data_IF_973879176067
#
_entry.id   IF_973879176067
#
_cell.length_a   1.000
_cell.length_b   1.000
_cell.length_c   1.000
_cell.angle_alpha   90.00
_cell.angle_beta   90.00
_cell.angle_gamma   90.00
#
_symmetry.space_group_name_H-M   'P 1'
#
loop_
_entity.id
_entity.type
_entity.pdbx_description
1 polymer ?
#
# COMPACT_ATOMS: atom_id res chain seq x y z
N UNK A 1 -28.07 -8.34 -5.81
CA UNK A 1 -28.44 -9.69 -6.21
C UNK A 1 -26.60 -10.44 -6.59
N UNK A 2 -25.98 -10.55 -5.33
CA UNK A 2 -24.47 -11.06 -5.49
C UNK A 2 -24.93 -13.18 -6.01
N UNK A 3 -25.45 -13.48 -7.04
CA UNK A 3 -25.30 -15.02 -7.60
C UNK A 3 -23.60 -15.74 -6.94
N UNK A 4 -23.56 -15.84 -5.83
CA UNK A 4 -22.60 -16.46 -5.64
C UNK A 4 -21.97 -17.71 -6.37
N UNK A 5 -21.02 -17.14 -7.27
CA UNK A 5 -20.81 -18.53 -8.55
C UNK A 5 -20.59 -19.77 -7.92
N UNK A 6 -20.75 -20.91 -8.55
CA UNK A 6 -20.46 -22.11 -7.92
C UNK A 6 -18.98 -22.14 -7.80
N UNK A 7 -18.30 -22.90 -6.76
CA UNK A 7 -17.19 -23.31 -5.69
C UNK A 7 -16.34 -23.94 -7.20
N UNK A 8 -15.00 -23.31 -7.88
CA UNK A 8 -14.84 -23.26 -8.80
C UNK A 8 -12.77 -22.54 -8.74
N UNK A 9 -12.37 -23.37 -9.91
CA UNK A 9 -11.09 -22.45 -9.88
C UNK A 9 -10.96 -21.10 -10.56
N UNK A 10 -10.07 -19.95 -9.71
CA UNK A 10 -9.85 -18.86 -10.24
C UNK A 10 -10.29 -18.29 -11.51
N UNK A 11 -9.47 -19.59 -12.77
CA UNK A 11 -9.54 -18.83 -14.33
C UNK A 11 -11.32 -19.26 -14.36
N UNK A 12 -11.81 -20.45 -14.45
CA UNK A 12 -12.99 -20.32 -14.73
C UNK A 12 -14.04 -19.09 -13.79
N UNK A 13 -13.96 -18.26 -12.63
CA UNK A 13 -14.44 -17.32 -12.26
C UNK A 13 -14.35 -16.56 -13.24
N UNK A 14 -13.09 -16.17 -13.27
CA UNK A 14 -12.53 -15.06 -14.56
C UNK A 14 -13.04 -15.15 -15.61
N UNK A 15 -13.49 -16.86 -16.82
CA UNK A 15 -14.06 -16.54 -17.45
C UNK A 15 -16.05 -16.40 -17.28
N UNK A 16 -16.37 -16.95 -16.46
CA UNK A 16 -17.82 -16.51 -16.17
C UNK A 16 -17.75 -15.19 -15.83
N UNK A 17 -17.05 -14.56 -14.92
CA UNK A 17 -17.12 -13.03 -15.09
C UNK A 17 -16.70 -12.28 -16.08
N UNK A 18 -15.97 -12.74 -17.25
CA UNK A 18 -15.56 -12.21 -18.60
C UNK A 18 -16.87 -12.56 -19.78
N UNK A 19 -17.53 -13.27 -19.52
CA UNK A 19 -18.81 -13.47 -19.99
C UNK A 19 -19.51 -12.34 -20.03
N UNK A 20 -20.67 -12.21 -18.94
CA UNK A 20 -21.35 -10.81 -18.74
C UNK A 20 -21.00 -9.55 -18.50
N UNK A 21 -19.62 -9.42 -17.63
CA UNK A 21 -18.58 -8.00 -17.52
C UNK A 21 -17.95 -7.46 -18.55
N UNK A 22 -18.08 -7.92 -20.28
CA UNK A 22 -17.58 -7.16 -20.91
C UNK A 22 -17.29 -5.55 -20.93
N UNK A 23 -17.86 -4.61 -20.32
CA UNK A 23 -17.55 -3.68 -19.95
C UNK A 23 -17.18 -3.08 -19.14
N UNK A 24 -15.87 -4.09 -18.04
CA UNK A 24 -15.20 -4.52 -17.40
C UNK A 24 -14.01 -4.12 -18.51
N UNK A 25 -12.78 -3.66 -17.66
CA UNK A 25 -11.11 -4.02 -17.74
C UNK A 25 -10.80 -4.93 -17.55
N UNK A 26 -9.75 -5.64 -18.03
CA UNK A 26 -8.95 -7.14 -17.85
C UNK A 26 -8.81 -7.05 -16.45
N UNK A 27 -7.95 -5.74 -15.62
CA UNK A 27 -7.76 -5.56 -14.74
C UNK A 27 -9.31 -6.04 -13.47
N UNK A 28 -10.55 -4.86 -13.99
CA UNK A 28 -11.38 -5.13 -13.20
C UNK A 28 -12.07 -6.14 -12.93
N UNK A 29 -11.94 -7.07 -14.26
CA UNK A 29 -12.18 -8.19 -14.22
C UNK A 29 -11.42 -9.60 -13.14
N UNK A 30 -9.96 -9.32 -13.21
CA UNK A 30 -9.17 -9.81 -12.68
C UNK A 30 -9.50 -9.63 -11.13
N UNK A 31 -10.04 -8.58 -10.83
CA UNK A 31 -10.30 -8.24 -9.30
C UNK A 31 -11.65 -8.87 -9.00
N UNK A 32 -12.43 -8.73 -9.26
CA UNK A 32 -14.04 -8.83 -9.20
C UNK A 32 -13.88 -10.72 -9.10
N UNK A 33 -12.96 -11.29 -9.77
CA UNK A 33 -12.64 -12.57 -9.73
C UNK A 33 -11.73 -13.51 -8.60
N UNK A 34 -10.60 -12.46 -8.11
CA UNK A 34 -10.28 -12.51 -6.97
C UNK A 34 -11.28 -12.73 -5.97
N UNK A 35 -12.36 -11.35 -5.79
CA UNK A 35 -13.22 -11.81 -4.42
C UNK A 35 -13.81 -13.32 -4.54
N UNK A 36 -14.71 -13.48 -5.72
CA UNK A 36 -15.28 -14.45 -6.05
C UNK A 36 -14.05 -15.76 -5.69
N UNK A 37 -13.05 -16.06 -5.98
CA UNK A 37 -12.54 -17.30 -5.72
C UNK A 37 -12.18 -17.55 -4.53
N UNK A 38 -12.18 -16.45 -3.53
CA UNK A 38 -11.55 -16.46 -2.28
C UNK A 38 -12.86 -16.47 -1.25
N UNK A 39 -14.10 -16.25 -1.88
CA UNK A 39 -15.39 -15.96 -1.02
C UNK A 39 -15.40 -15.49 0.46
N UNK A 40 -14.07 -14.94 0.91
CA UNK A 40 -14.16 -14.31 2.00
C UNK A 40 -13.54 -12.52 1.63
N UNK A 41 -14.49 -11.97 1.95
CA UNK A 41 -13.85 -10.14 1.84
C UNK A 41 -12.81 -10.05 2.62
N UNK A 42 -13.01 -10.38 3.25
CA UNK A 42 -11.64 -9.51 4.92
C UNK A 42 -10.26 -10.33 4.23
N UNK A 43 -10.22 -11.53 3.82
CA UNK A 43 -9.35 -12.46 3.35
C UNK A 43 -9.13 -12.02 1.98
N UNK A 44 -10.02 -11.80 1.10
CA UNK A 44 -9.58 -11.04 0.15
C UNK A 44 -8.74 -9.52 0.12
N UNK A 45 -9.43 -9.19 0.69
CA UNK A 45 -8.94 -7.43 0.98
C UNK A 45 -7.58 -7.66 1.80
N UNK A 46 -7.04 -8.15 2.90
CA UNK A 46 -6.32 -8.37 3.46
C UNK A 46 -5.08 -9.31 2.89
N UNK A 47 -4.72 -9.76 1.52
CA UNK A 47 -3.84 -10.52 1.00
C UNK A 47 -4.08 -9.36 -0.05
N UNK A 48 -4.77 -9.08 -1.00
CA UNK A 48 -4.60 -8.34 -1.68
C UNK A 48 -3.66 -6.88 -1.19
N UNK A 49 -3.88 -5.96 -0.14
CA UNK A 49 -3.59 -5.35 0.26
C UNK A 49 -2.12 -5.29 0.53
N UNK A 50 -1.93 -6.52 1.54
CA UNK A 50 -0.99 -6.62 2.04
C UNK A 50 0.31 -6.74 0.34
N UNK A 51 -0.01 -7.63 -0.47
CA UNK A 51 0.88 -8.19 -1.70
C UNK A 51 0.91 -6.47 -2.40
N UNK A 52 -0.11 -5.98 -2.18
CA UNK A 52 0.21 -4.93 -3.36
C UNK A 52 1.18 -3.88 -2.31
N UNK A 53 0.76 -3.97 -1.22
CA UNK A 53 1.54 -3.08 -0.40
C UNK A 53 2.95 -3.08 -0.79
N UNK A 54 3.75 -4.61 -0.43
CA UNK A 54 4.89 -4.95 -0.53
C UNK A 54 5.23 -4.62 -2.02
N UNK A 55 4.34 -4.82 -3.13
CA UNK A 55 5.12 -4.35 -4.41
C UNK A 55 5.46 -2.95 -4.65
N UNK A 56 4.61 -2.30 -4.10
CA UNK A 56 4.95 -0.83 -4.27
C UNK A 56 6.06 -0.35 -3.40
N UNK A 57 5.65 -0.65 -2.34
CA UNK A 57 6.66 -0.33 -1.05
C UNK A 57 8.12 -1.07 -1.25
N UNK A 58 8.40 -1.94 -1.46
CA UNK A 58 9.75 -2.41 -1.85
C UNK A 58 10.30 -1.76 -3.53
N UNK A 59 9.12 -2.30 -4.73
CA UNK A 59 9.37 -1.11 -6.15
C UNK A 59 9.76 -0.06 -5.88
N UNK A 60 9.31 0.60 -5.26
CA UNK A 60 9.84 2.23 -5.33
C UNK A 60 11.04 2.24 -5.27
N UNK A 61 11.82 1.30 -4.67
CA UNK A 61 13.04 1.67 -4.43
C UNK A 61 13.96 1.24 -5.12
N UNK A 62 13.53 0.48 -6.65
CA UNK A 62 14.46 0.36 -7.36
C UNK A 62 14.93 1.32 -8.44
N UNK A 63 14.08 2.18 -8.64
CA UNK A 63 14.62 3.61 -9.67
C UNK A 63 15.38 4.31 -9.12
N UNK A 64 15.92 3.81 -7.59
CA UNK A 64 16.76 5.03 -6.70
C UNK A 64 17.85 4.24 -6.66
N UNK A 65 17.76 2.72 -6.39
CA UNK A 65 18.88 1.68 -6.52
C UNK A 65 19.61 1.41 -7.82
N UNK A 66 18.77 1.73 -9.20
CA UNK A 66 19.52 1.99 -10.43
C UNK A 66 19.85 3.68 -10.50
N UNK A 67 19.58 4.44 -10.33
CA UNK A 67 20.14 5.65 -10.36
C UNK A 67 21.63 5.65 -9.37
N UNK A 68 21.91 4.98 -8.30
CA UNK A 68 22.82 5.05 -7.55
C UNK A 68 24.31 4.36 -7.83
N UNK A 69 23.65 3.25 -8.70
CA UNK A 69 24.61 2.16 -9.37
C UNK A 69 25.20 3.29 -10.72
N UNK A 70 24.29 4.62 -10.93
CA UNK A 70 25.05 5.62 -12.40
C UNK A 70 26.03 6.56 -11.61
N UNK A 71 26.22 6.48 -10.18
CA UNK A 71 27.22 7.39 -9.59
C UNK A 71 27.00 8.72 -9.71
N UNK A 72 26.04 9.17 -10.85
CA UNK A 72 25.62 10.83 -10.79
C UNK A 72 25.06 11.73 -10.14
N UNK A 73 24.33 11.46 -8.66
CA UNK A 73 23.81 12.31 -7.96
C UNK A 73 25.11 11.95 -5.99
N UNK A 74 25.79 11.01 -6.52
CA UNK A 74 26.58 10.96 -5.11
C UNK A 74 26.90 11.75 -4.72
N UNK A 75 27.26 13.52 -5.32
CA UNK A 75 27.73 14.67 -4.88
C UNK A 75 26.60 15.32 -3.88
N UNK A 76 25.83 14.59 -3.98
CA UNK A 76 24.01 15.13 -3.13
C UNK A 76 23.72 14.42 -1.80
N UNK A 77 24.46 13.72 -1.79
CA UNK A 77 23.98 12.65 -0.57
C UNK A 77 24.62 13.41 0.24
N UNK A 78 23.71 12.67 1.25
CA UNK A 78 24.05 13.65 3.01
C UNK A 78 25.05 13.02 3.48
N UNK A 79 25.05 11.72 3.70
CA UNK A 79 26.09 10.87 3.76
C UNK A 79 27.03 10.64 2.73
N UNK A 80 28.18 11.13 2.75
CA UNK A 80 29.16 10.92 1.40
C UNK A 80 29.97 10.11 1.82
N UNK A 81 30.43 9.61 3.10
CA UNK A 81 31.28 8.50 3.45
C UNK A 81 31.00 7.05 3.46
N UNK A 82 29.39 6.62 3.44
CA UNK A 82 29.05 5.47 3.31
C UNK A 82 28.05 5.42 2.56
N UNK A 83 28.65 4.30 1.32
CA UNK A 83 28.17 3.40 0.25
C UNK A 83 27.61 2.22 0.53
N UNK A 84 26.39 1.78 0.91
CA UNK A 84 26.30 0.79 1.08
C UNK A 84 26.70 -0.18 -0.18
N UNK A 85 26.94 -1.64 0.14
CA UNK A 85 26.99 -2.35 -0.93
C UNK A 85 25.66 -2.97 -1.14
N UNK A 86 25.31 -3.57 -1.94
CA UNK A 86 24.37 -4.48 -2.27
C UNK A 86 23.84 -5.59 -1.77
N UNK A 87 25.33 -6.24 -0.81
CA UNK A 87 24.53 -7.24 0.37
C UNK A 87 24.12 -6.44 1.86
N UNK A 88 24.61 -5.39 1.84
CA UNK A 88 23.90 -4.53 3.08
C UNK A 88 22.43 -4.44 2.95
N UNK A 89 22.61 -3.75 1.29
CA UNK A 89 21.21 -3.35 0.97
C UNK A 89 20.01 -4.95 1.04
N UNK A 90 20.81 -5.48 0.71
CA UNK A 90 19.61 -6.97 0.59
C UNK A 90 19.26 -7.78 2.19
N UNK A 91 20.49 -7.68 3.27
CA UNK A 91 20.24 -7.63 4.81
C UNK A 91 19.20 -6.56 5.12
N UNK A 92 19.58 -5.39 4.79
CA UNK A 92 18.54 -4.32 5.27
C UNK A 92 17.27 -4.81 4.54
N UNK A 93 16.82 -5.40 3.45
CA UNK A 93 15.60 -5.43 2.78
C UNK A 93 15.03 -6.97 3.83
N UNK A 94 15.81 -7.58 3.73
CA UNK A 94 14.88 -9.03 4.79
C UNK A 94 14.18 -8.14 6.29
N UNK A 95 15.29 -7.63 6.71
CA UNK A 95 14.96 -6.73 8.41
C UNK A 95 13.66 -6.03 8.17
N UNK A 96 13.64 -5.64 7.04
CA UNK A 96 12.64 -4.46 6.87
C UNK A 96 11.28 -5.27 6.16
N UNK A 97 11.46 -6.21 5.31
CA UNK A 97 10.33 -7.40 5.15
C UNK A 97 9.85 -7.85 6.20
N UNK A 98 10.78 -8.58 7.10
CA UNK A 98 10.66 -9.05 8.37
C UNK A 98 9.21 -8.22 9.76
N UNK A 99 9.93 -6.62 9.45
CA UNK A 99 9.09 -5.83 10.08
C UNK A 99 7.55 -5.90 9.37
N UNK A 100 7.84 -5.78 8.03
CA UNK A 100 6.46 -5.74 7.67
C UNK A 100 5.05 -7.11 7.82
N UNK A 101 5.98 -8.57 7.93
CA UNK A 101 5.25 -9.83 7.84
C UNK A 101 4.70 -9.30 9.38
N UNK A 102 5.61 -9.18 10.79
CA UNK A 102 5.25 -8.73 12.10
C UNK A 102 4.62 -7.84 12.54
N UNK A 103 5.04 -6.97 12.22
CA UNK A 103 3.61 -5.27 12.45
C UNK A 103 2.88 -5.20 11.57
N UNK A 104 3.18 -4.99 10.44
CA UNK A 104 2.34 -4.29 9.27
C UNK A 104 1.59 -5.10 8.76
N UNK A 105 1.35 -6.19 8.76
CA UNK A 105 0.67 -7.40 8.53
C UNK A 105 -0.74 -7.59 9.03
N UNK A 106 -0.51 -7.71 10.83
CA UNK A 106 -1.29 -7.36 12.03
C UNK A 106 -2.18 -6.31 12.22
N UNK A 107 -1.45 -4.83 11.43
CA UNK A 107 -1.69 -3.50 11.36
C UNK A 107 -2.93 -3.58 10.29
N UNK A 108 -2.47 -4.23 9.29
CA UNK A 108 -3.27 -4.53 7.68
C UNK A 108 -4.50 -5.19 7.91
N UNK A 109 -4.30 -6.22 8.90
CA UNK A 109 -5.96 -7.33 9.19
C UNK A 109 -6.46 -6.91 9.94
N UNK A 110 -5.86 -6.66 11.30
CA UNK A 110 -6.57 -6.20 12.66
C UNK A 110 -7.05 -4.51 12.81
N UNK A 111 -6.17 -3.75 12.22
CA UNK A 111 -6.80 -2.02 12.95
C UNK A 111 -8.10 -1.93 12.03
N UNK A 112 -8.91 -2.41 11.08
CA UNK A 112 -9.71 -2.48 10.85
C UNK A 112 -11.00 -3.39 11.86
N UNK A 113 -10.34 -4.03 12.41
CA UNK A 113 -11.67 -4.71 13.27
C UNK A 113 -11.77 -4.37 14.85
N UNK A 114 -10.42 -3.70 15.49
CA UNK A 114 -10.74 -3.54 16.36
C UNK A 114 -11.38 -1.88 16.69
N UNK A 115 -11.18 -0.83 15.00
CA UNK A 115 -12.13 0.17 15.30
C UNK A 115 -13.67 -0.02 14.98
N UNK A 116 -14.12 -1.28 14.59
CA UNK A 116 -15.77 -1.95 14.79
C UNK A 116 -15.96 -2.24 17.13
N UNK A 117 -14.83 -2.35 17.27
CA UNK A 117 -15.49 -2.09 18.74
C UNK A 117 -15.44 -0.84 19.61
N UNK A 118 -14.53 -0.30 19.61
CA UNK A 118 -14.37 1.09 20.36
C UNK A 118 -14.46 2.16 19.91
N UNK A 119 -14.89 2.58 18.93
CA UNK A 119 -15.72 3.68 18.19
C UNK A 119 -17.04 3.87 17.89
N UNK A 120 -17.89 3.29 17.10
CA UNK A 120 -19.01 3.01 16.95
C UNK A 120 -20.16 3.26 17.04
N UNK A 121 -20.24 3.45 18.90
CA UNK A 121 -21.49 4.28 19.78
C UNK A 121 -21.73 6.01 19.46
N UNK A 122 -20.30 6.27 18.68
CA UNK A 122 -20.74 8.05 19.16
C UNK A 122 -21.00 8.40 18.34
N UNK A 123 -21.09 8.26 16.64
CA UNK A 123 -21.62 9.03 15.40
C UNK A 123 -22.17 7.96 14.42
N UNK A 124 -23.94 7.37 14.93
CA UNK A 124 -24.11 6.74 13.79
C UNK A 124 -25.73 7.79 13.44
N UNK A 125 -25.35 8.43 12.32
CA UNK A 125 -26.20 9.14 11.72
C UNK A 125 -25.61 9.35 10.05
N UNK A 126 -26.23 9.17 9.85
CA UNK A 126 -26.71 9.16 8.38
C UNK A 126 -25.88 8.55 6.71
N UNK A 127 -24.69 7.74 7.08
CA UNK A 127 -23.68 7.20 5.79
C UNK A 127 -23.75 5.87 5.80
N UNK A 128 -24.87 5.01 4.77
CA UNK A 128 -25.22 3.75 4.80
C UNK A 128 -24.03 3.44 3.62
N UNK A 129 -23.10 2.72 3.21
CA UNK A 129 -22.26 2.45 1.81
C UNK A 129 -20.88 3.01 1.94
N UNK A 130 -19.99 2.59 2.24
CA UNK A 130 -18.42 1.43 1.76
C UNK A 130 -17.90 1.37 3.09
N UNK A 131 -17.84 -0.21 3.17
CA UNK A 131 -17.60 -0.92 4.73
C UNK A 131 -16.16 -1.41 4.57
N UNK A 132 -15.30 -0.98 4.12
CA UNK A 132 -13.96 -1.45 3.81
C UNK A 132 -13.15 -0.47 4.68
N UNK A 133 -12.77 -0.82 5.93
CA UNK A 133 -11.79 -0.47 7.12
C UNK A 133 -10.74 -0.27 6.63
N UNK A 134 -10.01 0.71 6.36
CA UNK A 134 -8.88 1.36 6.68
C UNK A 134 -8.02 2.27 7.05
N UNK A 135 -7.10 2.01 8.33
CA UNK A 135 -6.90 2.81 9.36
C UNK A 135 -7.15 4.40 9.57
N UNK A 136 -7.08 5.21 11.20
CA UNK A 136 -7.58 6.33 11.36
C UNK A 136 -7.42 7.45 11.02
N UNK A 137 -6.79 7.71 10.04
CA UNK A 137 -6.81 8.42 8.98
C UNK A 137 -6.22 8.58 7.39
N UNK A 138 -5.79 7.41 7.04
CA UNK A 138 -5.55 7.38 5.62
C UNK A 138 -6.58 7.17 5.07
N UNK A 139 -7.53 6.64 5.39
CA UNK A 139 -8.82 6.24 4.18
C UNK A 139 -9.79 7.38 4.33
N UNK A 140 -10.43 8.42 5.35
CA UNK A 140 -10.92 9.70 5.44
C UNK A 140 -10.19 10.72 4.12
N UNK A 141 -9.02 10.97 4.36
CA UNK A 141 -7.91 11.28 3.62
C UNK A 141 -8.29 10.92 2.20
N UNK A 142 -7.83 9.96 1.99
CA UNK A 142 -7.72 9.45 0.69
C UNK A 142 -9.37 9.31 0.07
N UNK A 143 -10.44 8.77 1.04
CA UNK A 143 -11.42 9.43 0.50
C UNK A 143 -12.25 10.90 -0.02
N UNK A 144 -11.27 11.43 0.74
CA UNK A 144 -11.52 12.97 0.87
C UNK A 144 -10.96 13.65 -0.61
N UNK A 145 -9.88 12.86 -0.97
CA UNK A 145 -8.81 13.22 -2.00
C UNK A 145 -9.59 12.78 -3.03
N UNK A 146 -10.44 11.53 -3.26
CA UNK A 146 -11.43 10.98 -4.34
C UNK A 146 -10.37 9.55 -4.75
N UNK A 147 -9.29 8.70 -4.00
CA UNK A 147 -9.04 8.05 -4.19
C UNK A 147 -10.25 7.08 -3.61
N UNK A 148 -10.74 5.64 -4.45
CA UNK A 148 -12.16 4.72 -5.21
C UNK A 148 -11.07 3.30 -4.81
N UNK A 149 -11.20 2.76 -4.43
CA UNK A 149 -10.50 1.14 -4.93
C UNK A 149 -12.43 0.77 -5.17
N UNK A 150 -13.45 0.80 -4.98
CA UNK A 150 -14.32 0.33 -5.99
C UNK A 150 -14.30 -0.08 -7.22
N UNK A 151 -15.04 -1.07 -7.79
CA UNK A 151 -15.03 -0.71 -9.37
C UNK A 151 -16.56 0.43 -9.80
N UNK A 152 -16.31 0.66 -11.22
CA UNK A 152 -15.57 0.85 -12.03
C UNK A 152 -13.50 1.71 -10.90
N UNK A 153 -12.73 1.24 -11.41
CA UNK A 153 -11.54 2.10 -11.12
C UNK A 153 -11.54 3.29 -11.61
N UNK A 154 -11.11 4.10 -11.02
CA UNK A 154 -10.75 5.58 -11.44
C UNK A 154 -9.46 5.30 -12.76
N UNK A 155 -10.07 6.43 -13.91
CA UNK A 155 -9.56 6.61 -15.07
C UNK A 155 -8.00 6.40 -14.89
N UNK A 156 -6.79 5.64 -15.85
CA UNK A 156 -5.67 5.61 -15.97
C UNK A 156 -4.51 7.26 -15.73
N UNK A 157 -5.18 8.31 -15.90
CA UNK A 157 -5.08 9.62 -16.05
C UNK A 157 -5.14 10.04 -14.51
N UNK A 158 -6.33 9.53 -13.81
CA UNK A 158 -6.27 9.99 -12.27
C UNK A 158 -5.33 9.16 -11.37
N UNK A 159 -5.53 7.89 -11.47
CA UNK A 159 -4.24 7.29 -11.14
C UNK A 159 -2.99 7.94 -11.23
N UNK A 160 -2.39 7.99 -12.93
CA UNK A 160 -1.27 8.48 -13.15
C UNK A 160 -0.91 10.26 -12.61
N UNK A 161 -1.39 10.61 -12.36
CA UNK A 161 -1.08 11.92 -11.24
C UNK A 161 -1.17 12.40 -9.70
N UNK A 162 -2.02 11.09 -8.89
CA UNK A 162 -2.44 10.87 -8.14
C UNK A 162 -1.27 10.56 -7.44
N UNK A 163 -0.65 9.13 -7.77
CA UNK A 163 0.57 8.46 -8.00
C UNK A 163 2.06 9.73 -8.19
N UNK A 164 1.71 10.26 -8.74
CA UNK A 164 2.92 11.15 -9.04
C UNK A 164 3.17 12.34 -8.40
N UNK A 165 1.55 12.73 -7.94
CA UNK A 165 1.63 13.98 -6.27
C UNK A 165 2.00 12.86 -4.82
N UNK A 166 1.50 11.37 -5.04
CA UNK A 166 1.92 10.94 -3.69
C UNK A 166 3.63 10.99 -3.58
N UNK A 167 4.52 10.52 -5.02
CA UNK A 167 5.58 10.42 -4.59
C UNK A 167 6.40 11.40 -4.43
N UNK A 168 5.99 12.69 -5.50
CA UNK A 168 6.90 13.94 -4.67
C UNK A 168 6.23 14.32 -3.40
N UNK A 169 5.51 14.08 -2.61
CA UNK A 169 5.16 14.19 -1.38
C UNK A 169 5.88 13.40 -0.27
N UNK A 170 5.77 12.03 -0.86
CA UNK A 170 6.48 10.80 -0.30
C UNK A 170 8.24 11.41 0.00
N UNK A 171 8.52 11.16 -1.57
CA UNK A 171 9.91 11.95 -1.47
C UNK A 171 10.65 12.89 -0.38
N UNK A 172 9.64 13.88 -0.96
CA UNK A 172 10.25 15.35 0.13
C UNK A 172 9.50 15.10 1.55
N UNK A 173 8.77 14.42 1.93
CA UNK A 173 8.51 14.46 3.09
C UNK A 173 9.41 13.37 4.31
N UNK A 174 9.94 12.32 2.98
CA UNK A 174 11.39 11.36 3.58
C UNK A 174 12.52 11.91 3.63
N UNK A 175 12.95 13.01 3.15
CA UNK A 175 14.03 13.65 2.80
C UNK A 175 13.97 14.94 4.01
N UNK A 176 12.89 15.64 4.34
CA UNK A 176 12.98 16.51 5.51
C UNK A 176 12.84 15.81 6.69
N UNK A 177 11.88 14.73 6.66
CA UNK A 177 12.08 14.22 8.07
C UNK A 177 13.53 13.13 8.33
N UNK A 178 14.09 12.39 7.47
CA UNK A 178 15.71 12.37 7.67
C UNK A 178 16.25 13.39 7.89
N UNK A 179 16.39 14.29 7.60
CA UNK A 179 17.41 15.64 7.63
C UNK A 179 16.91 15.77 9.18
N UNK A 180 15.52 16.21 9.99
CA UNK A 180 15.60 15.83 11.11
C UNK A 180 15.75 15.56 11.85
N UNK A 181 16.06 13.99 12.00
CA UNK A 181 16.37 12.99 12.42
C UNK A 181 18.23 13.64 12.61
N UNK A 182 18.64 14.24 12.30
CA UNK A 182 20.01 14.32 11.76
C UNK A 182 20.02 15.39 13.17
N UNK A 183 18.91 15.90 13.64
CA UNK A 183 19.19 16.87 14.96
C UNK A 183 19.43 16.34 16.10
N UNK A 184 20.49 16.95 16.87
CA UNK A 184 21.09 16.58 17.95
C UNK A 184 20.32 15.72 18.83
N UNK A 185 18.84 15.97 19.44
CA UNK A 185 18.30 15.52 20.82
C UNK A 185 17.89 13.85 19.79
N UNK A 186 16.97 13.96 18.42
CA UNK A 186 16.37 12.90 17.58
C UNK A 186 17.54 12.18 16.70
N UNK A 187 18.30 12.64 17.18
CA UNK A 187 19.91 11.83 16.30
C UNK A 187 20.56 10.90 17.39
N UNK A 188 20.17 11.34 18.63
CA UNK A 188 20.64 10.41 19.85
C UNK A 188 19.97 9.59 20.10
N UNK A 189 18.60 9.60 20.15
CA UNK A 189 17.41 9.03 20.52
C UNK A 189 16.75 8.10 19.75
N UNK A 190 17.55 8.40 18.14
CA UNK A 190 16.39 7.79 17.45
C UNK A 190 17.31 7.30 16.20
N UNK A 191 17.92 8.27 15.70
CA UNK A 191 18.71 7.94 13.89
C UNK A 191 19.94 7.11 14.17
N UNK A 192 20.60 7.21 15.36
CA UNK A 192 21.73 6.53 15.58
C UNK A 192 21.25 4.82 16.17
N UNK A 193 20.24 4.82 16.34
CA UNK A 193 19.94 3.38 16.86
C UNK A 193 18.91 2.87 15.73
N UNK A 194 18.32 3.76 15.12
CA UNK A 194 17.64 3.24 13.90
C UNK A 194 19.27 2.85 12.31
N UNK A 195 20.13 3.33 12.40
CA UNK A 195 21.55 3.01 11.49
C UNK A 195 22.72 2.40 12.23
#
# INVERSE_FOLDING_TARGET
NSTVLPPGTYWGQYHDIAKYNTHLSVAERLWVAWYAWVQNDVLATGIMSFVIHELFYFGRSLPWIFIDSLAFFNRYKIQSSKVPSLREQWDCAKFVLLSHFTVELPQIWYGPALDRVVFYPTFASGAQMSNNGSSRLFHPMAQFFGLSTSIPFPSPWTMAYQIAIFFVMEDTWHYFFHRALHWGPLYKAIHKIHH
#
